data_IF_241887578118
#
_entry.id   IF_241887578118
#
_cell.length_a   1.000
_cell.length_b   1.000
_cell.length_c   1.000
_cell.angle_alpha   90.00
_cell.angle_beta   90.00
_cell.angle_gamma   90.00
#
_symmetry.space_group_name_H-M   'P 1'
#
loop_
_entity.id
_entity.type
_entity.pdbx_description
1 polymer ?
#
# COMPACT_ATOMS: atom_id res chain seq x y z
N UNK A 1 11.12 9.23 22.88
CA UNK A 1 11.54 8.55 22.47
C UNK A 1 13.05 9.55 22.44
N UNK A 2 14.20 9.28 21.93
CA UNK A 2 15.26 9.71 22.17
C UNK A 2 15.14 11.45 21.18
N UNK A 3 15.64 12.22 22.03
CA UNK A 3 15.62 13.64 21.50
C UNK A 3 15.85 13.83 19.64
N UNK A 4 15.52 14.82 19.15
CA UNK A 4 16.02 15.00 17.61
C UNK A 4 17.31 15.16 17.45
N UNK A 5 18.26 15.89 18.58
CA UNK A 5 19.22 16.60 18.69
C UNK A 5 20.66 14.85 18.76
N UNK A 6 19.65 14.10 20.12
CA UNK A 6 20.36 12.87 19.81
C UNK A 6 20.19 11.74 18.73
N UNK A 7 18.96 11.77 17.71
CA UNK A 7 19.22 10.81 16.50
C UNK A 7 19.74 11.45 15.47
N UNK A 8 19.67 12.78 15.71
CA UNK A 8 20.98 13.35 14.66
C UNK A 8 22.35 13.36 14.82
N UNK A 9 22.95 13.23 15.60
CA UNK A 9 24.15 12.81 15.86
C UNK A 9 24.47 11.81 16.17
N UNK A 10 23.36 10.66 16.76
CA UNK A 10 24.18 9.06 17.01
C UNK A 10 23.15 8.16 16.06
N UNK A 11 23.82 7.46 15.50
CA UNK A 11 23.17 6.30 14.18
C UNK A 11 23.08 5.43 15.40
N UNK A 12 23.14 5.15 16.31
CA UNK A 12 22.46 3.62 17.48
C UNK A 12 21.35 4.72 17.94
N UNK A 13 21.10 5.49 18.62
CA UNK A 13 19.89 6.38 18.78
C UNK A 13 18.90 6.68 17.81
N UNK A 14 19.43 6.87 16.22
CA UNK A 14 18.67 6.47 15.20
C UNK A 14 17.78 5.80 15.50
N UNK A 15 18.85 4.23 15.53
CA UNK A 15 18.00 2.83 15.05
C UNK A 15 17.70 2.11 16.20
N UNK A 16 17.69 3.43 17.62
CA UNK A 16 16.92 2.95 18.44
C UNK A 16 15.80 3.71 18.67
N UNK A 17 15.42 4.88 18.14
CA UNK A 17 14.50 5.42 17.70
C UNK A 17 13.16 5.13 16.36
N UNK A 18 13.90 4.64 15.43
CA UNK A 18 13.28 3.75 14.34
C UNK A 18 12.63 2.48 14.90
N UNK A 19 13.41 1.92 15.69
CA UNK A 19 12.67 0.37 16.50
C UNK A 19 11.44 0.69 17.06
N UNK A 20 11.33 2.01 17.92
CA UNK A 20 10.31 2.42 18.89
C UNK A 20 9.04 2.82 17.78
N UNK A 21 9.42 3.66 16.49
CA UNK A 21 8.76 3.50 15.96
C UNK A 21 7.56 2.63 15.21
N UNK A 22 8.53 1.82 14.58
CA UNK A 22 8.08 0.52 13.95
C UNK A 22 6.81 -0.13 14.63
N UNK A 23 7.12 -0.39 16.51
CA UNK A 23 6.23 -0.83 17.12
C UNK A 23 5.36 -0.30 17.23
N UNK A 24 4.87 0.92 17.51
CA UNK A 24 3.76 1.90 17.17
C UNK A 24 2.84 2.05 16.00
N UNK A 25 3.09 1.21 14.96
CA UNK A 25 2.12 1.51 13.79
C UNK A 25 1.48 0.51 13.76
N UNK A 26 0.75 -0.20 14.68
CA UNK A 26 -0.06 -1.18 14.43
C UNK A 26 -1.63 -0.68 15.50
N UNK A 27 -2.61 0.06 15.03
CA UNK A 27 -3.47 0.83 15.50
C UNK A 27 -4.29 0.10 16.50
N UNK A 28 -4.28 -0.94 16.68
CA UNK A 28 -4.85 -2.08 17.94
C UNK A 28 -4.24 -1.87 19.16
N UNK A 29 -2.55 -1.85 19.23
CA UNK A 29 -1.72 -1.51 20.63
C UNK A 29 -1.22 -0.50 20.55
N UNK A 30 -1.17 0.35 19.84
CA UNK A 30 -0.08 1.58 19.50
C UNK A 30 -0.46 2.68 20.60
N UNK A 31 0.90 3.18 21.11
CA UNK A 31 0.88 4.28 21.88
C UNK A 31 1.02 5.57 21.28
N UNK A 32 0.69 6.86 21.72
CA UNK A 32 1.71 7.55 21.40
C UNK A 32 2.55 7.87 21.82
N UNK A 33 3.55 8.65 21.25
CA UNK A 33 5.13 9.05 20.99
C UNK A 33 5.28 10.28 21.01
N UNK A 34 6.41 10.51 21.86
CA UNK A 34 6.55 11.85 22.08
C UNK A 34 8.05 12.04 21.61
N UNK A 35 8.33 12.92 21.15
CA UNK A 35 10.00 13.46 20.82
C UNK A 35 10.23 14.91 21.10
N UNK A 36 11.06 15.18 21.70
CA UNK A 36 11.90 16.79 22.09
C UNK A 36 12.63 17.38 21.06
N UNK A 37 12.39 18.16 20.28
CA UNK A 37 12.85 19.30 19.54
C UNK A 37 13.44 20.34 19.78
N UNK A 38 14.22 20.52 20.41
CA UNK A 38 14.79 21.65 21.09
C UNK A 38 14.02 22.16 22.31
N UNK A 39 13.17 23.49 22.08
CA UNK A 39 12.27 24.13 23.58
C UNK A 39 11.07 23.06 23.07
N UNK A 40 10.53 22.42 21.94
CA UNK A 40 9.19 22.00 22.08
C UNK A 40 8.95 20.12 22.05
N UNK A 41 8.25 19.65 22.40
CA UNK A 41 7.43 17.97 21.59
C UNK A 41 7.13 18.21 20.66
N UNK A 42 7.20 16.99 20.02
CA UNK A 42 6.59 16.51 18.93
C UNK A 42 5.98 15.59 19.00
N UNK A 43 4.24 15.72 19.58
CA UNK A 43 3.34 14.32 19.45
C UNK A 43 2.90 13.65 18.44
N UNK A 44 3.26 12.64 18.58
CA UNK A 44 2.78 11.78 17.64
C UNK A 44 1.73 10.59 18.12
N UNK A 45 0.25 10.75 17.33
CA UNK A 45 -0.55 10.58 17.68
C UNK A 45 -0.61 8.59 17.38
N UNK A 46 -1.31 7.92 18.00
CA UNK A 46 -1.28 6.65 17.41
C UNK A 46 -1.94 6.41 15.82
N UNK A 47 -1.94 5.98 15.23
CA UNK A 47 -2.24 5.93 13.80
C UNK A 47 -3.70 5.37 13.71
N UNK A 48 -4.60 5.96 12.85
CA UNK A 48 -6.05 5.97 12.74
C UNK A 48 -6.01 4.00 12.38
N UNK A 49 -7.22 3.72 12.89
CA UNK A 49 -7.88 2.65 12.46
C UNK A 49 -7.93 2.25 10.39
N UNK A 50 -7.67 0.95 10.13
CA UNK A 50 -7.69 1.13 8.54
C UNK A 50 -9.09 1.03 8.04
N UNK A 51 -9.25 1.55 6.91
CA UNK A 51 -10.73 1.79 6.12
C UNK A 51 -11.57 0.81 6.07
N UNK A 52 -12.60 0.50 5.88
CA UNK A 52 -13.21 -0.17 5.34
C UNK A 52 -13.14 -0.76 4.20
N UNK A 53 -13.76 -1.69 3.52
CA UNK A 53 -13.90 -1.77 1.65
C UNK A 53 -14.04 -0.58 1.23
N UNK A 54 -15.64 -0.52 1.87
CA UNK A 54 -16.76 0.03 1.54
C UNK A 54 -16.40 1.72 1.79
N UNK A 55 -15.54 2.34 2.68
CA UNK A 55 -14.96 3.57 2.65
C UNK A 55 -13.45 4.09 1.72
N UNK A 56 -12.83 2.81 1.41
CA UNK A 56 -11.49 2.85 0.60
C UNK A 56 -12.20 2.69 -0.91
N UNK A 57 -13.43 1.86 -1.01
CA UNK A 57 -13.87 2.36 -2.40
C UNK A 57 -14.60 3.98 -3.00
N UNK A 58 -14.94 4.03 -1.83
CA UNK A 58 -16.01 5.73 -1.81
C UNK A 58 -14.84 6.68 -2.32
N UNK A 59 -13.34 6.62 -1.37
CA UNK A 59 -12.17 7.16 -2.03
C UNK A 59 -11.65 7.13 -3.16
N UNK A 60 -11.52 6.01 -3.97
CA UNK A 60 -11.60 5.76 -5.15
C UNK A 60 -12.28 5.89 -5.84
N UNK A 61 -13.94 5.82 -5.96
CA UNK A 61 -14.80 5.76 -6.66
C UNK A 61 -15.46 7.68 -6.94
N UNK A 62 -14.27 8.82 -5.89
CA UNK A 62 -14.58 10.07 -6.47
C UNK A 62 -14.42 10.56 -8.00
N UNK A 63 -14.75 11.36 -7.87
CA UNK A 63 -14.28 11.88 -9.69
C UNK A 63 -13.29 12.60 -9.73
N UNK A 64 -11.94 11.77 -9.24
CA UNK A 64 -10.62 12.28 -9.74
C UNK A 64 -10.41 12.21 -11.65
N UNK A 65 -9.81 13.10 -12.48
CA UNK A 65 -9.86 13.30 -13.77
C UNK A 65 -9.21 12.39 -13.84
N UNK A 66 -7.89 12.41 -13.10
CA UNK A 66 -7.08 11.15 -13.33
C UNK A 66 -5.82 11.87 -14.89
N UNK A 67 -6.05 13.27 -14.85
CA UNK A 67 -4.91 14.08 -15.45
C UNK A 67 -4.07 15.25 -14.57
N UNK A 68 -2.95 15.21 -14.97
CA UNK A 68 -2.18 16.42 -14.51
C UNK A 68 -3.17 17.89 -14.37
N UNK A 69 -3.02 18.53 -13.16
CA UNK A 69 -3.29 19.73 -12.84
C UNK A 69 -3.28 20.56 -13.78
N UNK A 70 -4.39 21.32 -14.47
CA UNK A 70 -4.50 22.15 -15.19
C UNK A 70 -3.83 23.28 -15.07
N UNK A 71 -2.93 24.11 -14.22
CA UNK A 71 -2.07 24.76 -14.04
C UNK A 71 -0.71 24.28 -14.78
N UNK A 72 -0.43 23.63 -15.14
CA UNK A 72 0.75 22.65 -15.81
C UNK A 72 0.93 23.06 -17.39
N UNK A 73 -0.71 23.39 -17.61
CA UNK A 73 -0.52 23.49 -19.26
C UNK A 73 -0.14 22.13 -20.29
N UNK A 74 1.07 22.49 -20.71
CA UNK A 74 1.64 21.61 -22.02
C UNK A 74 2.79 20.53 -21.34
N UNK A 75 3.31 20.72 -19.94
CA UNK A 75 4.07 20.78 -19.76
C UNK A 75 4.37 19.18 -19.36
N UNK A 76 5.67 18.31 -19.78
CA UNK A 76 5.33 16.90 -19.71
C UNK A 76 5.61 16.17 -17.97
N UNK A 77 5.20 15.49 -17.71
CA UNK A 77 5.22 15.28 -16.56
C UNK A 77 5.79 13.48 -16.38
N UNK A 78 6.79 13.26 -16.32
CA UNK A 78 7.41 11.70 -15.97
C UNK A 78 6.93 10.95 -15.21
N UNK A 79 6.53 11.68 -14.25
CA UNK A 79 5.87 10.53 -13.46
C UNK A 79 4.32 10.21 -13.93
N UNK A 80 3.70 11.42 -13.71
CA UNK A 80 2.14 11.05 -15.10
C UNK A 80 2.58 10.22 -15.87
N UNK A 81 3.28 9.76 -16.95
CA UNK A 81 3.61 9.31 -17.64
C UNK A 81 3.91 7.28 -17.37
N UNK A 82 4.20 7.08 -15.93
CA UNK A 82 4.06 6.03 -14.80
C UNK A 82 3.23 5.26 -14.57
N UNK A 83 2.18 6.26 -13.76
CA UNK A 83 0.98 6.04 -13.07
C UNK A 83 -0.62 6.13 -13.99
N UNK A 84 -0.41 6.79 -15.18
CA UNK A 84 -1.60 6.87 -16.02
C UNK A 84 -2.42 5.63 -16.25
N UNK A 85 -1.99 4.51 -16.07
CA UNK A 85 -2.48 3.25 -16.89
C UNK A 85 -2.41 2.83 -15.50
N UNK A 86 -2.01 2.83 -14.20
CA UNK A 86 -2.09 1.92 -13.03
C UNK A 86 -3.25 2.08 -12.21
N UNK A 87 -3.96 0.98 -11.41
CA UNK A 87 -4.68 0.87 -10.86
C UNK A 87 -3.90 -0.01 -9.25
N UNK A 88 -4.74 0.77 -8.87
CA UNK A 88 -4.28 0.62 -6.52
C UNK A 88 -5.20 -0.34 -6.49
N UNK A 89 -5.17 -1.54 -6.41
CA UNK A 89 -6.04 -2.85 -5.25
C UNK A 89 -6.09 -2.63 -3.95
N UNK A 90 -4.85 -2.49 -3.60
CA UNK A 90 -5.32 -2.74 -2.04
C UNK A 90 -4.25 -1.33 -1.02
N UNK A 91 -4.15 -1.11 -0.01
CA UNK A 91 -3.31 -0.43 0.42
C UNK A 91 -2.27 -1.23 1.75
N UNK A 92 -1.28 -0.18 2.21
CA UNK A 92 -0.47 -0.97 3.11
C UNK A 92 0.43 -2.42 2.99
N UNK A 93 1.30 -2.70 4.01
CA UNK A 93 2.49 -3.31 3.77
C UNK A 93 2.53 -4.12 5.43
N UNK A 94 2.52 -5.67 5.30
CA UNK A 94 2.85 -6.26 6.41
C UNK A 94 4.76 -6.33 6.27
N UNK A 95 5.06 -6.67 5.20
CA UNK A 95 6.67 -7.19 5.27
C UNK A 95 7.60 -6.25 5.90
N UNK A 96 7.29 -5.42 6.65
CA UNK A 96 8.64 -4.91 7.46
C UNK A 96 9.57 -4.59 6.89
N UNK A 97 10.26 -4.43 5.66
CA UNK A 97 11.34 -4.16 5.05
C UNK A 97 12.01 -2.73 5.99
N UNK A 98 13.24 -3.15 6.36
CA UNK A 98 13.70 -1.63 6.94
C UNK A 98 14.56 -0.72 6.14
N UNK A 99 14.21 -0.56 4.78
CA UNK A 99 14.71 0.23 3.93
C UNK A 99 13.20 0.76 3.76
N UNK A 100 12.14 0.65 4.00
CA UNK A 100 10.33 0.83 3.25
C UNK A 100 9.66 1.27 4.19
N UNK A 101 9.05 2.59 3.92
CA UNK A 101 8.14 3.44 5.00
C UNK A 101 6.86 3.38 4.47
N UNK A 102 6.13 1.90 4.24
CA UNK A 102 5.11 1.99 3.87
C UNK A 102 4.24 1.50 5.23
N UNK A 103 4.80 1.00 5.70
CA UNK A 103 4.42 0.07 7.22
C UNK A 103 4.29 1.59 8.02
N UNK A 104 4.94 2.41 8.23
CA UNK A 104 5.07 3.90 8.63
C UNK A 104 4.03 4.92 8.43
N UNK A 105 3.67 4.94 6.71
CA UNK A 105 2.81 5.70 6.26
C UNK A 105 1.58 5.29 5.79
N UNK A 106 1.20 4.02 5.84
CA UNK A 106 0.14 3.70 5.49
C UNK A 106 -0.21 2.60 6.26
N UNK A 107 0.40 1.73 7.35
CA UNK A 107 0.08 0.75 7.74
C UNK A 107 0.58 -0.42 7.36
N UNK A 108 0.37 -1.30 8.33
CA UNK A 108 0.54 -2.80 8.46
C UNK A 108 0.08 -3.54 8.15
N UNK A 109 -2.08 -3.00 8.27
CA UNK A 109 -2.86 -4.10 7.99
C UNK A 109 -3.52 -3.93 6.59
N UNK A 110 -3.75 -5.13 5.89
CA UNK A 110 -3.72 -4.70 4.32
C UNK A 110 -5.35 -3.89 4.30
N UNK A 111 -5.41 -2.91 3.37
CA UNK A 111 -6.82 -2.60 3.19
C UNK A 111 -7.11 -2.94 1.77
N UNK A 112 -8.25 -3.09 1.47
CA UNK A 112 -8.45 -3.93 0.72
C UNK A 112 -9.79 -3.36 -0.65
N UNK A 113 -9.39 -3.11 -1.79
CA UNK A 113 -10.62 -2.61 -2.50
C UNK A 113 -11.75 -3.56 -2.76
N UNK A 114 -12.74 -3.64 -3.25
CA UNK A 114 -13.76 -4.48 -3.73
C UNK A 114 -13.12 -4.62 -4.86
N UNK A 115 -13.49 -5.71 -5.98
CA UNK A 115 -13.45 -6.33 -6.98
C UNK A 115 -14.25 -5.12 -8.47
N UNK A 116 -15.19 -5.39 -7.35
CA UNK A 116 -16.03 -4.26 -8.42
C UNK A 116 -15.52 -3.04 -8.65
N UNK A 117 -15.02 -2.62 -7.46
CA UNK A 117 -14.55 -0.75 -7.84
C UNK A 117 -12.97 -0.72 -8.46
N UNK A 118 -12.23 -1.87 -8.11
CA UNK A 118 -11.27 -2.04 -9.51
C UNK A 118 -11.96 -2.18 -10.73
N UNK A 119 -12.73 -3.51 -10.83
CA UNK A 119 -13.01 -3.01 -12.31
C UNK A 119 -13.66 -1.92 -13.08
N UNK A 120 -14.07 -1.54 -12.53
CA UNK A 120 -15.04 -0.26 -12.95
C UNK A 120 -13.98 0.79 -13.47
N UNK A 121 -12.35 1.15 -12.26
CA UNK A 121 -11.51 1.51 -12.36
C UNK A 121 -10.73 1.48 -14.03
N UNK A 122 -10.82 0.08 -14.18
CA UNK A 122 -10.03 -0.30 -15.19
C UNK A 122 -10.67 0.18 -16.59
N UNK A 123 -12.42 -0.21 -16.18
CA UNK A 123 -13.00 0.65 -17.20
C UNK A 123 -13.44 2.12 -17.55
N UNK A 124 -12.95 2.87 -16.35
CA UNK A 124 -13.34 4.30 -16.49
C UNK A 124 -11.80 4.87 -17.64
N UNK A 125 -10.73 4.17 -16.68
CA UNK A 125 -9.17 4.21 -17.55
C UNK A 125 -9.36 3.99 -19.25
N UNK A 126 -9.93 2.76 -19.57
CA UNK A 126 -10.29 2.23 -21.15
C UNK A 126 -10.90 3.75 -21.91
N UNK A 127 -12.08 4.00 -21.25
CA UNK A 127 -13.34 4.89 -21.34
C UNK A 127 -12.61 6.35 -21.72
N UNK A 128 -11.64 6.78 -20.83
CA UNK A 128 -11.37 8.18 -20.66
C UNK A 128 -10.10 8.52 -20.99
N UNK A 129 -9.36 7.74 -20.59
CA UNK A 129 -7.46 7.95 -20.65
C UNK A 129 -7.41 8.49 -21.77
N UNK A 130 -6.34 9.71 -21.93
CA UNK A 130 -5.76 9.78 -23.59
C UNK A 130 -4.79 8.78 -23.87
N UNK A 131 -4.80 8.51 -25.23
CA UNK A 131 -3.76 7.81 -25.42
C UNK A 131 -3.85 6.54 -24.93
N UNK A 132 -5.12 5.53 -24.49
CA UNK A 132 -4.83 4.39 -23.92
C UNK A 132 -4.70 3.47 -25.16
N UNK A 133 -3.34 2.41 -25.07
CA UNK A 133 -3.42 1.67 -25.79
C UNK A 133 -3.97 0.01 -25.74
N UNK A 134 -4.74 -0.36 -24.70
CA UNK A 134 -5.19 -1.43 -24.03
C UNK A 134 -4.60 -2.17 -23.44
N UNK A 135 -3.01 -1.16 -22.28
CA UNK A 135 -2.40 -1.91 -21.27
C UNK A 135 -2.49 -1.22 -20.09
N UNK A 136 -3.18 -1.97 -19.38
CA UNK A 136 -2.56 -1.49 -17.89
C UNK A 136 -1.36 -1.64 -17.43
N UNK A 137 -0.50 -0.72 -17.01
CA UNK A 137 0.76 -0.64 -16.75
C UNK A 137 1.02 -1.48 -15.53
N UNK A 138 -0.02 -1.51 -14.43
CA UNK A 138 0.33 -2.15 -12.99
C UNK A 138 -1.35 -2.73 -12.51
N UNK A 139 -1.57 -3.35 -12.01
CA UNK A 139 -2.32 -3.96 -11.01
C UNK A 139 -2.30 -4.52 -9.45
N UNK A 140 -1.98 -3.35 -8.62
CA UNK A 140 -1.40 -3.79 -7.63
C UNK A 140 -1.44 -3.16 -6.62
N UNK A 141 -0.52 -2.76 -5.44
CA UNK A 141 -0.53 -2.08 -4.04
C UNK A 141 0.89 -1.36 -4.06
N UNK A 142 1.25 -0.56 -2.95
CA UNK A 142 2.38 0.07 -2.83
C UNK A 142 3.69 -0.86 -2.62
N UNK A 143 3.52 -2.12 -3.01
CA UNK A 143 4.62 -3.28 -2.32
C UNK A 143 4.10 -4.25 -3.45
N UNK A 144 4.69 -6.02 -2.91
CA UNK A 144 4.14 -6.89 -3.68
C UNK A 144 2.65 -6.97 -3.20
N UNK A 145 1.88 -8.16 -3.88
CA UNK A 145 0.47 -8.19 -4.30
C UNK A 145 0.02 -8.78 -3.16
N UNK A 146 -0.05 -8.32 -1.91
CA UNK A 146 -0.78 -8.59 -0.61
C UNK A 146 -2.19 -9.02 -0.72
N UNK A 147 -2.97 -8.52 -2.01
CA UNK A 147 -4.50 -8.49 -1.98
C UNK A 147 -5.32 -9.78 -1.56
N UNK A 148 -6.41 -9.22 -0.58
CA UNK A 148 -7.22 -10.07 0.45
C UNK A 148 -5.76 -11.17 1.66
N UNK A 149 -4.84 -10.83 2.04
CA UNK A 149 -4.32 -11.33 2.69
C UNK A 149 -3.74 -10.73 3.85
N UNK A 150 -3.87 -11.37 5.01
CA UNK A 150 -4.53 -11.29 6.37
C UNK A 150 -3.88 -11.94 7.64
N UNK A 151 -4.06 -11.13 8.95
CA UNK A 151 -3.60 -12.26 9.25
C UNK A 151 -5.43 -12.59 10.08
N UNK A 152 -4.99 -14.74 9.77
CA UNK A 152 -5.87 -15.63 10.42
C UNK A 152 -6.86 -15.02 11.55
N UNK A 153 -6.70 -14.26 12.62
CA UNK A 153 -6.77 -14.22 14.33
C UNK A 153 -6.83 -12.79 14.03
N UNK A 154 -8.34 -11.94 14.48
CA UNK A 154 -8.02 -10.71 15.01
C UNK A 154 -7.57 -10.09 16.19
N UNK A 155 -7.90 -11.16 17.17
CA UNK A 155 -7.18 -10.80 18.35
C UNK A 155 -5.45 -10.94 18.23
N UNK A 156 -4.99 -11.80 18.08
CA UNK A 156 -3.04 -12.11 17.37
C UNK A 156 -3.21 -10.72 16.79
N UNK A 157 -3.63 -10.33 15.81
CA UNK A 157 -3.33 -9.02 15.18
C UNK A 157 -3.58 -7.52 15.69
N UNK A 158 -4.39 -7.49 16.83
CA UNK A 158 -4.89 -6.76 17.41
C UNK A 158 -3.87 -6.11 18.18
N UNK A 159 -2.84 -7.58 19.22
CA UNK A 159 -1.97 -7.00 19.78
C UNK A 159 -0.97 -7.49 19.30
N UNK A 160 -0.34 -7.90 18.27
CA UNK A 160 0.91 -8.08 17.61
C UNK A 160 2.25 -6.72 17.49
N UNK A 161 2.94 -7.20 17.86
CA UNK A 161 4.09 -6.10 17.75
C UNK A 161 4.98 -6.69 17.14
N UNK A 162 5.14 -7.65 16.29
CA UNK A 162 6.15 -7.89 15.73
C UNK A 162 6.74 -7.10 14.34
N UNK A 163 7.48 -7.11 13.99
CA UNK A 163 7.94 -6.02 12.78
C UNK A 163 7.68 -6.23 11.35
N UNK A 164 7.84 -7.90 11.34
CA UNK A 164 7.63 -8.49 9.87
C UNK A 164 6.61 -9.43 9.95
N UNK A 165 5.90 -9.76 9.07
CA UNK A 165 5.01 -11.10 8.89
C UNK A 165 5.97 -12.12 7.98
N UNK A 166 7.00 -11.96 7.26
CA UNK A 166 7.63 -12.60 5.87
C UNK A 166 8.93 -12.54 6.92
N UNK A 167 10.04 -12.32 7.91
CA UNK A 167 10.60 -12.59 8.01
C UNK A 167 10.95 -12.76 9.68
N UNK A 168 11.89 -13.60 10.19
CA UNK A 168 13.05 -14.24 9.29
C UNK A 168 12.59 -15.57 8.64
N UNK A 169 10.92 -15.63 8.66
CA UNK A 169 10.22 -16.82 7.90
C UNK A 169 8.68 -16.36 7.71
N UNK A 170 8.05 -16.89 7.06
CA UNK A 170 6.65 -16.58 7.18
C UNK A 170 6.00 -16.69 8.70
N UNK A 171 5.36 -15.89 8.88
CA UNK A 171 4.15 -15.90 9.94
C UNK A 171 3.01 -17.00 9.89
N UNK A 172 3.03 -18.02 10.91
CA UNK A 172 1.98 -18.68 10.49
C UNK A 172 0.51 -18.47 10.93
N UNK A 173 0.15 -17.19 11.68
CA UNK A 173 -0.90 -17.03 11.53
C UNK A 173 -0.90 -15.59 10.29
N UNK A 174 -0.46 -15.80 9.29
CA UNK A 174 -0.57 -15.09 7.92
C UNK A 174 -1.33 -16.44 7.27
N UNK A 175 -2.24 -15.73 6.59
CA UNK A 175 -3.34 -16.47 5.37
C UNK A 175 -2.26 -15.77 4.38
N UNK A 176 -1.77 -16.53 3.32
CA UNK A 176 -1.41 -16.58 2.19
C UNK A 176 -1.94 -16.92 0.94
N UNK A 177 -3.24 -17.45 0.75
CA UNK A 177 -4.39 -17.55 -0.54
C UNK A 177 -4.19 -16.10 -1.31
N UNK A 178 -3.81 -16.62 -2.68
CA UNK A 178 -3.98 -15.21 -3.69
C UNK A 178 -4.98 -16.13 -4.73
N UNK A 179 -5.62 -16.98 -4.70
CA UNK A 179 -6.87 -17.33 -5.27
C UNK A 179 -7.68 -16.08 -5.51
N UNK A 180 -8.03 -15.22 -4.52
CA UNK A 180 -8.54 -13.55 -4.75
C UNK A 180 -8.07 -12.69 -5.71
N UNK A 181 -6.90 -12.45 -5.78
CA UNK A 181 -5.68 -12.03 -6.85
C UNK A 181 -5.82 -12.51 -8.16
N UNK A 182 -5.58 -14.25 -8.00
CA UNK A 182 -5.64 -14.91 -9.33
C UNK A 182 -7.25 -14.41 -10.25
N UNK A 183 -8.17 -15.01 -9.30
CA UNK A 183 -9.41 -14.29 -9.68
C UNK A 183 -9.71 -12.86 -10.21
N UNK A 184 -9.38 -11.83 -9.63
CA UNK A 184 -9.63 -10.49 -10.08
C UNK A 184 -8.42 -10.41 -11.33
N UNK A 185 -7.54 -10.59 -11.84
CA UNK A 185 -6.65 -10.72 -12.80
C UNK A 185 -7.50 -11.60 -14.17
N UNK A 186 -8.17 -12.73 -14.00
CA UNK A 186 -8.49 -13.28 -14.82
C UNK A 186 -9.89 -12.56 -15.35
N UNK A 187 -10.99 -11.49 -14.37
CA UNK A 187 -12.02 -10.78 -14.46
C UNK A 187 -11.57 -9.45 -15.41
N UNK A 188 -10.44 -8.96 -15.08
CA UNK A 188 -9.83 -8.04 -15.64
C UNK A 188 -9.47 -8.23 -17.10
N UNK A 189 -8.56 -9.10 -17.54
CA UNK A 189 -8.30 -9.79 -19.00
C UNK A 189 -9.69 -9.66 -19.50
N UNK A 190 -10.63 -10.09 -19.18
CA UNK A 190 -11.65 -10.32 -20.06
C UNK A 190 -12.86 -8.88 -20.69
N UNK A 191 -12.21 -7.37 -19.92
CA UNK A 191 -12.98 -6.59 -20.08
C UNK A 191 -12.24 -6.36 -21.89
N UNK A 192 -13.35 -5.71 -22.09
CA UNK A 192 -13.45 -5.51 -24.04
C UNK A 192 -12.24 -4.18 -23.64
N UNK A 193 -11.47 -4.27 -24.80
CA UNK A 193 -10.36 -2.95 -24.89
C UNK A 193 -8.90 -2.86 -24.30
N UNK A 194 -9.34 -3.89 -23.01
CA UNK A 194 -8.32 -4.23 -22.39
C UNK A 194 -7.15 -5.30 -22.80
N UNK A 195 -5.75 -5.34 -23.40
CA UNK A 195 -5.35 -6.13 -23.86
C UNK A 195 -4.33 -6.73 -22.97
N UNK A 196 -3.94 -6.24 -22.38
CA UNK A 196 -2.63 -6.77 -21.68
C UNK A 196 -2.84 -6.03 -20.14
N UNK A 197 -2.10 -6.41 -19.25
CA UNK A 197 -1.80 -5.97 -17.93
C UNK A 197 -0.17 -6.24 -17.58
N UNK A 198 0.52 -5.22 -17.86
CA UNK A 198 2.24 -5.65 -17.90
C UNK A 198 2.46 -5.31 -16.18
N UNK A 199 2.26 -6.44 -15.63
CA UNK A 199 2.90 -6.66 -14.39
C UNK A 199 4.43 -6.08 -14.48
N UNK A 200 4.89 -5.28 -13.60
CA UNK A 200 6.42 -5.38 -13.35
C UNK A 200 6.76 -6.56 -12.36
N UNK A 201 6.20 -6.89 -11.63
CA UNK A 201 6.44 -8.43 -11.14
C UNK A 201 6.60 -9.06 -12.06
N UNK A 202 7.62 -10.02 -12.58
CA UNK A 202 8.19 -11.68 -13.13
C UNK A 202 6.98 -12.35 -12.50
N UNK A 203 6.02 -13.01 -12.64
CA UNK A 203 5.22 -13.79 -12.19
C UNK A 203 4.25 -14.94 -13.09
N UNK A 204 3.99 -14.47 -14.02
CA UNK A 204 3.87 -15.13 -15.75
C UNK A 204 4.46 -15.97 -15.47
N UNK A 205 6.21 -16.48 -15.34
CA UNK A 205 6.83 -17.65 -16.07
C UNK A 205 7.20 -18.52 -14.76
N UNK A 206 6.51 -18.20 -13.22
CA UNK A 206 6.87 -19.34 -12.67
C UNK A 206 5.75 -20.57 -12.42
N UNK A 207 4.19 -19.77 -12.70
CA UNK A 207 3.67 -20.51 -12.57
C UNK A 207 3.11 -21.54 -13.34
N UNK A 208 3.74 -22.15 -14.42
CA UNK A 208 3.70 -23.21 -15.54
C UNK A 208 4.21 -24.74 -15.59
N UNK A 209 4.60 -24.56 -14.00
CA UNK A 209 5.19 -25.75 -13.70
C UNK A 209 4.07 -26.78 -12.45
#
# INVERSE_FOLDING_TARGET
>A
MPSFEEVANDRVLYAHANRILHLETNPGNARALVQRHGDRDVWLNPPALPLSTEELDAVFDLPYTRLPHPSYGDARFPAFDMIKFSVNIMRDCFGGCTFCSITEHKGRIIQNRSKESILREIETIRDTAPNFTGIISDLGGPTANMYRLHCKNPEIERNCRKPSCVFPGVCQNLHTDHAPLTQLYRKARQIPGVKKFSSALVCATIWRS
#
